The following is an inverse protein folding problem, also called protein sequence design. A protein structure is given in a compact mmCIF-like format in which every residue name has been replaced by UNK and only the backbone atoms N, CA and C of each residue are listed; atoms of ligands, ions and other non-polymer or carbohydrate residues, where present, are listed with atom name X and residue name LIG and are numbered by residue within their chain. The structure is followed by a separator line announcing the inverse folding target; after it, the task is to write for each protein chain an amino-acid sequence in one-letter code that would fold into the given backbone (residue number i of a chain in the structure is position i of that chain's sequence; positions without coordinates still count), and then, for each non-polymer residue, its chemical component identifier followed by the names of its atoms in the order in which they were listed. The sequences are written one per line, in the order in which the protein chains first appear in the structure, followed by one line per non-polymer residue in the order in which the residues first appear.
data_IF_406512734981
#
_entry.id   IF_406512734981
#
_cell.length_a   1.000
_cell.length_b   1.000
_cell.length_c   1.000
_cell.angle_alpha   90.00
_cell.angle_beta   90.00
_cell.angle_gamma   90.00
#
_symmetry.space_group_name_H-M   'P 1'
#
loop_
_entity.id
_entity.type
_entity.pdbx_description
1 polymer ?
#
# COMPACT_ATOMS: atom_id res chain seq x y z
N UNK A 1 -4.44 8.74 -17.70
CA UNK A 1 -3.91 8.88 -15.87
C UNK A 1 -3.66 7.29 -15.79
N UNK A 2 -2.76 6.87 -14.70
CA UNK A 2 -1.90 5.64 -14.98
C UNK A 2 -1.25 5.80 -13.73
N UNK A 3 -1.36 4.62 -13.23
CA UNK A 3 -1.08 3.70 -11.88
C UNK A 3 0.39 2.88 -11.85
N UNK A 4 1.44 3.70 -11.87
CA UNK A 4 2.87 2.77 -11.56
C UNK A 4 3.38 2.66 -10.17
N UNK A 5 3.99 1.41 -10.27
CA UNK A 5 4.62 0.90 -8.81
C UNK A 5 5.55 1.21 -8.57
N UNK A 6 5.96 1.83 -7.25
CA UNK A 6 6.68 2.31 -6.89
C UNK A 6 7.03 3.12 -5.40
N UNK A 7 7.77 3.07 -5.01
CA UNK A 7 7.97 3.23 -3.66
C UNK A 7 8.17 5.31 -4.10
N UNK A 8 7.06 5.98 -2.99
CA UNK A 8 7.24 7.29 -3.07
C UNK A 8 8.39 7.95 -2.51
N UNK A 9 8.96 8.96 -3.31
CA UNK A 9 10.19 9.51 -3.19
C UNK A 9 10.02 10.58 -1.98
N UNK A 10 8.54 11.37 -1.66
CA UNK A 10 8.63 11.62 -0.29
C UNK A 10 8.45 10.69 0.86
N UNK A 11 8.21 9.26 0.52
CA UNK A 11 8.44 8.09 1.58
C UNK A 11 10.04 8.04 2.02
N UNK A 12 11.06 8.24 0.87
CA UNK A 12 11.94 7.81 1.12
C UNK A 12 12.61 8.79 1.72
N UNK A 13 12.73 10.27 1.52
CA UNK A 13 12.73 11.19 2.49
C UNK A 13 12.82 11.16 4.05
N UNK A 14 11.58 11.26 4.14
CA UNK A 14 10.68 11.02 5.52
C UNK A 14 11.58 9.60 6.46
N UNK A 15 11.89 8.71 5.66
CA UNK A 15 12.34 7.67 6.11
C UNK A 15 13.59 8.35 7.07
N UNK A 16 14.58 8.93 6.54
CA UNK A 16 15.72 9.62 6.51
C UNK A 16 15.67 11.05 7.70
N UNK A 17 14.28 11.08 7.85
CA UNK A 17 13.97 12.17 8.82
C UNK A 17 13.29 11.43 10.23
N UNK A 18 13.02 9.98 10.17
CA UNK A 18 12.58 9.76 11.55
C UNK A 18 11.05 10.23 11.59
N UNK A 19 10.38 10.23 10.59
CA UNK A 19 9.09 10.26 10.21
C UNK A 19 8.05 9.17 10.11
N UNK A 20 8.83 7.96 9.75
CA UNK A 20 7.66 6.58 9.39
C UNK A 20 8.38 5.93 10.98
N UNK A 21 7.49 5.04 11.73
CA UNK A 21 7.54 3.82 12.91
C UNK A 21 7.18 2.96 12.27
N UNK A 22 7.93 2.47 11.58
CA UNK A 22 7.09 0.77 11.50
C UNK A 22 6.98 -0.33 12.83
N UNK A 23 7.61 -0.02 14.05
CA UNK A 23 6.88 -0.57 15.07
C UNK A 23 5.58 0.30 15.79
N UNK A 24 4.96 1.32 15.87
CA UNK A 24 4.48 1.98 16.63
C UNK A 24 3.29 2.71 15.82
N UNK A 25 3.64 2.97 14.25
CA UNK A 25 2.43 3.48 13.57
C UNK A 25 1.50 3.23 12.67
N UNK A 26 0.20 3.08 12.67
CA UNK A 26 -0.79 2.58 11.61
C UNK A 26 -0.63 2.70 10.03
N UNK A 27 -0.36 1.66 9.47
CA UNK A 27 -0.69 1.74 7.98
C UNK A 27 -1.64 1.06 7.21
N UNK A 28 -1.86 1.68 6.05
CA UNK A 28 -3.46 1.59 5.49
C UNK A 28 -3.19 1.27 4.33
N UNK A 29 -3.98 0.51 3.51
CA UNK A 29 -3.91 0.47 1.98
C UNK A 29 -5.15 0.73 1.45
N UNK A 30 -5.94 1.73 0.42
CA UNK A 30 -6.31 1.83 -0.13
C UNK A 30 -6.01 1.59 -1.73
N UNK A 31 -7.40 0.76 -1.94
CA UNK A 31 -7.64 0.83 -3.52
C UNK A 31 -8.15 2.04 -4.44
N UNK A 32 -7.50 1.82 -5.63
CA UNK A 32 -8.07 3.02 -6.72
C UNK A 32 -8.18 2.25 -8.17
N UNK A 33 -8.84 3.28 -8.68
CA UNK A 33 -9.22 2.90 -9.86
C UNK A 33 -8.49 3.21 -11.38
N UNK A 34 -9.05 2.55 -12.40
CA UNK A 34 -7.77 3.21 -13.69
C UNK A 34 -7.76 4.55 -13.34
N UNK A 35 -8.59 5.54 -13.61
CA UNK A 35 -8.98 6.79 -13.54
C UNK A 35 -7.90 7.95 -12.63
N UNK A 36 -7.49 6.56 -11.73
CA UNK A 36 -6.15 7.49 -10.69
C UNK A 36 -5.04 8.01 -11.21
N UNK A 37 -4.14 8.81 -10.70
CA UNK A 37 -2.76 9.36 -11.27
C UNK A 37 -1.76 8.69 -10.20
N UNK A 38 -1.24 7.87 -9.74
CA UNK A 38 -0.51 7.79 -8.47
C UNK A 38 1.19 6.84 -9.35
N UNK A 39 2.31 7.19 -8.22
CA UNK A 39 3.82 6.97 -8.68
C UNK A 39 4.19 7.43 -8.00
N UNK A 40 5.87 7.56 -8.14
CA UNK A 40 6.72 7.95 -7.74
C UNK A 40 6.89 9.31 -6.60
N UNK A 41 5.47 10.15 -7.28
CA UNK A 41 5.77 11.50 -6.88
C UNK A 41 4.28 11.84 -5.99
N UNK A 42 3.54 10.55 -5.85
CA UNK A 42 2.66 10.75 -4.70
C UNK A 42 3.27 10.76 -3.72
N UNK A 43 2.47 12.04 -2.68
CA UNK A 43 2.81 12.50 -1.60
C UNK A 43 1.42 12.23 -0.12
N UNK A 44 0.35 11.88 -0.48
CA UNK A 44 -0.27 11.27 0.53
C UNK A 44 -1.93 10.69 -0.07
N UNK A 45 -2.52 10.50 1.13
CA UNK A 45 -3.50 9.68 0.18
C UNK A 45 -4.77 10.64 0.24
N UNK A 46 -5.66 10.67 -0.75
CA UNK A 46 -6.61 10.89 -1.49
C UNK A 46 -7.85 10.17 -1.82
N UNK A 47 -8.92 10.63 -1.80
CA UNK A 47 -10.31 10.42 -1.98
C UNK A 47 -10.31 10.31 -3.36
N UNK A 48 -9.46 11.21 -4.15
CA UNK A 48 -9.76 10.83 -6.14
C UNK A 48 -9.56 10.43 -6.63
N UNK A 49 -10.73 9.45 -7.47
CA UNK A 49 -10.92 8.32 -8.30
C UNK A 49 -10.09 6.94 -7.19
N UNK A 50 -10.83 7.01 -5.64
CA UNK A 50 -10.75 6.13 -4.74
C UNK A 50 -11.97 4.75 -5.51
N UNK A 51 -11.56 3.41 -4.75
CA UNK A 51 -12.77 2.52 -4.98
C UNK A 51 -13.83 3.32 -4.54
N UNK A 52 -14.83 2.53 -4.99
CA UNK A 52 -16.15 2.14 -4.17
C UNK A 52 -17.28 1.12 -4.52
N UNK A 53 -17.80 0.85 -3.59
CA UNK A 53 -18.61 -0.58 -3.70
C UNK A 53 -18.74 -1.33 -2.59
N UNK A 54 -19.61 -2.24 -2.74
CA UNK A 54 -19.80 -3.31 -1.55
C UNK A 54 -18.78 -3.58 -1.35
N UNK A 55 -18.33 -3.64 0.59
CA UNK A 55 -17.23 -4.35 1.08
C UNK A 55 -15.87 -3.68 1.34
N UNK A 56 -16.13 -2.32 0.60
CA UNK A 56 -14.93 -1.54 0.24
C UNK A 56 -15.39 -0.33 1.15
N UNK A 57 -14.32 0.07 2.22
CA UNK A 57 -14.90 1.48 3.00
C UNK A 57 -13.69 2.66 2.57
N UNK A 58 -14.00 3.58 2.02
CA UNK A 58 -12.88 4.54 2.06
C UNK A 58 -12.11 4.90 3.03
N UNK A 59 -10.82 5.07 2.30
CA UNK A 59 -9.90 4.85 3.47
C UNK A 59 -8.94 3.46 3.20
N UNK A 60 -9.34 2.58 3.15
CA UNK A 60 -9.04 1.08 2.69
C UNK A 60 -9.20 0.29 3.99
N UNK A 61 -7.97 -0.30 4.11
CA UNK A 61 -8.30 -1.69 5.28
C UNK A 61 -6.61 -1.25 6.19
N UNK A 62 -6.86 -1.54 7.52
CA UNK A 62 -5.37 -1.24 8.22
C UNK A 62 -4.93 -2.45 7.71
N UNK A 63 -3.61 -2.38 7.79
CA UNK A 63 -2.55 -3.29 7.60
C UNK A 63 -1.60 -3.99 8.93
N UNK A 64 -1.18 -5.45 8.68
CA UNK A 64 -0.50 -6.06 10.01
C UNK A 64 1.08 -5.67 9.31
N UNK A 65 1.74 -4.81 9.97
CA UNK A 65 3.20 -4.90 9.71
C UNK A 65 3.65 -6.10 10.91
N UNK A 66 4.79 -6.94 9.13
CA UNK A 66 5.92 -8.17 9.55
C UNK A 66 6.99 -6.93 10.05
N UNK A 67 7.24 -7.29 11.34
CA UNK A 67 7.96 -6.00 12.35
C UNK A 67 9.24 -6.10 11.41
N UNK A 68 10.06 -4.98 11.30
CA UNK A 68 11.34 -4.64 10.65
C UNK A 68 12.63 -5.82 11.17
N UNK A 69 13.27 -5.84 10.25
CA UNK A 69 13.95 -7.42 10.60
C UNK A 69 15.62 -7.17 9.71
N UNK A 70 16.43 -7.84 10.35
CA UNK A 70 17.42 -7.76 9.13
C UNK A 70 18.35 -9.35 8.83
N UNK A 71 18.68 -9.22 7.60
CA UNK A 71 19.34 -10.46 6.78
C UNK A 71 20.30 -9.69 6.34
N UNK A 72 21.51 -10.38 6.72
CA UNK A 72 23.08 -10.32 6.01
C UNK A 72 23.36 -8.60 6.21
N UNK A 73 23.10 -8.39 5.34
CA UNK A 73 24.38 -6.49 5.27
C UNK A 73 22.33 -6.00 4.50
N UNK A 74 21.14 -6.76 4.98
CA UNK A 74 19.87 -5.66 4.45
C UNK A 74 18.63 -5.67 5.73
N UNK A 75 18.39 -4.40 5.52
CA UNK A 75 17.04 -4.72 6.32
C UNK A 75 15.54 -3.97 5.56
N UNK A 76 14.72 -4.61 6.13
CA UNK A 76 13.24 -5.20 5.56
C UNK A 76 12.23 -5.19 6.70
N UNK A 77 11.24 -4.34 5.89
CA UNK A 77 9.58 -4.54 6.74
C UNK A 77 8.74 -4.86 5.66
N UNK A 78 7.96 -5.63 6.14
CA UNK A 78 6.97 -6.08 5.10
C UNK A 78 5.28 -6.03 5.99
N UNK A 79 4.22 -6.46 4.92
CA UNK A 79 3.12 -6.29 5.36
C UNK A 79 2.26 -7.57 5.13
N UNK A 80 1.38 -8.12 5.80
CA UNK A 80 0.62 -9.35 6.13
C UNK A 80 -0.63 -9.28 4.72
N UNK A 81 -0.98 -10.12 4.13
CA UNK A 81 -1.82 -10.01 3.11
C UNK A 81 -2.89 -9.68 3.28
N UNK A 82 -3.70 -8.62 2.48
CA UNK A 82 -4.90 -8.50 2.92
C UNK A 82 -6.41 -8.56 2.09
N UNK A 83 -7.27 -8.86 3.02
CA UNK A 83 -8.57 -9.00 2.22
C UNK A 83 -9.96 -8.45 2.47
N UNK A 84 -10.32 -7.88 1.37
CA UNK A 84 -11.97 -7.09 1.45
C UNK A 84 -13.02 -8.00 0.89
N UNK A 85 -13.33 -8.89 1.96
CA UNK A 85 -14.36 -10.02 1.81
C UNK A 85 -15.86 -9.43 1.79
N UNK A 86 -16.50 -10.35 0.42
CA UNK A 86 -18.04 -10.35 -0.09
C UNK A 86 -18.21 -9.12 -0.63
N UNK A 87 -17.03 -8.42 -1.17
CA UNK A 87 -16.51 -7.18 -1.72
C UNK A 87 -17.14 -7.45 -3.71
N UNK A 88 -18.06 -6.42 -3.79
CA UNK A 88 -18.31 -5.92 -5.43
C UNK A 88 -17.26 -4.75 -5.74
N UNK A 89 -16.08 -4.99 -5.71
CA UNK A 89 -15.60 -3.41 -6.93
C UNK A 89 -14.44 -3.97 -7.79
N UNK A 90 -14.06 -2.97 -8.60
CA UNK A 90 -13.25 -2.54 -9.67
C UNK A 90 -11.95 -2.05 -9.13
N UNK A 91 -11.32 -2.67 -9.25
CA UNK A 91 -9.64 -1.68 -8.86
C UNK A 91 -8.26 -1.99 -9.31
N UNK A 92 -7.68 -1.18 -10.00
CA UNK A 92 -6.65 -1.36 -10.97
C UNK A 92 -5.39 -0.91 -10.22
N UNK A 93 -5.34 -0.45 -8.85
CA UNK A 93 -4.31 0.23 -7.89
C UNK A 93 -4.44 0.32 -6.47
N UNK A 94 -3.13 0.23 -5.87
CA UNK A 94 -3.07 0.57 -4.96
C UNK A 94 -2.24 1.25 -3.92
N UNK A 95 -2.81 2.70 -2.93
CA UNK A 95 -1.75 3.25 -2.19
C UNK A 95 -1.32 2.83 -0.69
N UNK A 96 -0.20 1.98 -0.22
CA UNK A 96 -0.41 2.44 1.22
C UNK A 96 0.56 3.61 1.93
N UNK A 97 -0.15 3.89 2.74
CA UNK A 97 -0.11 5.17 3.60
C UNK A 97 0.01 5.35 4.97
N UNK A 98 1.06 5.86 5.75
CA UNK A 98 0.95 5.76 7.04
C UNK A 98 -0.53 6.70 7.65
N UNK A 99 -1.34 6.51 8.19
CA UNK A 99 -2.63 7.15 8.80
C UNK A 99 -2.32 7.96 10.14
N UNK A 100 -1.15 6.88 10.50
CA UNK A 100 -0.23 8.03 11.99
C UNK A 100 0.44 9.51 11.87
N UNK A 101 0.88 9.50 10.38
CA UNK A 101 1.25 10.51 9.81
C UNK A 101 0.37 11.48 8.65
N UNK A 102 -0.82 12.05 8.87
CA UNK A 102 -1.13 13.03 8.26
C UNK A 102 -1.39 12.03 6.56
N UNK A 103 -1.49 10.86 7.11
CA UNK A 103 -1.82 10.14 5.56
C UNK A 103 -0.69 10.39 4.25
N UNK A 104 0.36 10.17 5.24
CA UNK A 104 1.72 10.35 4.30
C UNK A 104 1.60 9.21 3.40
N UNK A 105 2.26 9.07 1.96
CA UNK A 105 2.21 8.05 1.03
C UNK A 105 3.38 7.65 0.90
N UNK A 106 3.20 6.03 1.22
CA UNK A 106 4.03 5.36 1.64
C UNK A 106 4.64 4.56 0.21
N UNK A 107 4.20 3.65 -0.42
CA UNK A 107 3.70 2.79 -2.03
C UNK A 107 3.09 2.83 -2.57
N UNK A 108 3.24 2.85 -4.16
CA UNK A 108 2.22 2.81 -5.09
C UNK A 108 2.06 1.40 -5.44
N UNK A 109 1.20 0.63 -5.81
CA UNK A 109 0.95 -1.37 -6.06
C UNK A 109 0.02 -0.90 -7.52
N UNK A 110 0.41 -0.98 -8.78
CA UNK A 110 -0.32 -1.53 -9.73
C UNK A 110 -0.15 -2.91 -10.05
N UNK A 111 -1.88 -3.01 -9.81
CA UNK A 111 -2.22 -4.37 -10.70
C UNK A 111 -2.05 -5.30 -11.88
N UNK A 112 -1.39 -3.94 -12.93
CA UNK A 112 -1.44 -4.50 -14.17
C UNK A 112 -2.24 -3.76 -15.41
N UNK A 113 -3.66 -4.34 -14.85
CA UNK A 113 -4.73 -4.79 -15.19
C UNK A 113 -6.14 -4.57 -14.12
N UNK A 114 -7.38 -4.50 -14.22
CA UNK A 114 -8.47 -4.18 -13.68
C UNK A 114 -9.08 -5.47 -12.79
N UNK A 115 -9.04 -5.42 -11.75
CA UNK A 115 -9.36 -6.33 -11.12
C UNK A 115 -10.57 -6.28 -10.43
N UNK A 116 -11.47 -7.21 -10.91
CA UNK A 116 -12.94 -7.21 -10.27
C UNK A 116 -13.55 -8.24 -9.51
N UNK A 117 -14.12 -8.01 -8.24
CA UNK A 117 -14.82 -9.04 -7.49
C UNK A 117 -16.30 -8.75 -7.72
N UNK A 118 -17.25 -9.70 -7.70
CA UNK A 118 -18.87 -9.71 -7.43
C UNK A 118 -19.18 -10.58 -5.96
N UNK A 119 -19.13 -9.93 -5.40
CA UNK A 119 -19.68 -10.57 -4.04
C UNK A 119 -18.92 -11.81 -3.78
N UNK A 120 -17.51 -10.94 -3.63
CA UNK A 120 -16.09 -12.26 -3.78
C UNK A 120 -15.34 -11.61 -2.95
N UNK A 121 -14.23 -12.17 -2.74
CA UNK A 121 -12.97 -12.10 -1.84
C UNK A 121 -11.71 -11.65 -2.87
N UNK A 122 -11.44 -10.07 -2.37
CA UNK A 122 -10.41 -9.34 -2.97
C UNK A 122 -9.19 -9.31 -2.66
N UNK A 123 -8.16 -9.62 -2.59
CA UNK A 123 -6.86 -10.02 -2.29
C UNK A 123 -5.79 -9.44 -2.86
N UNK A 124 -5.32 -9.21 -2.24
CA UNK A 124 -4.26 -8.38 -2.11
C UNK A 124 -3.08 -9.07 -1.56
N UNK A 125 -1.94 -10.15 -2.51
CA UNK A 125 -0.73 -10.49 -1.52
C UNK A 125 0.28 -9.67 -1.64
N UNK A 126 0.73 -9.79 -0.32
CA UNK A 126 1.90 -9.23 0.05
C UNK A 126 3.43 -10.20 -0.43
N UNK A 127 4.64 -9.68 -0.80
CA UNK A 127 5.79 -10.30 -0.93
C UNK A 127 6.28 -10.95 0.10
N UNK A 128 6.62 -12.21 0.16
CA UNK A 128 7.91 -12.67 0.99
C UNK A 128 8.31 -11.74 1.94
N UNK A 129 8.37 -11.98 3.24
CA UNK A 129 8.91 -10.93 4.12
C UNK A 129 10.59 -11.72 4.06
N UNK A 130 11.41 -11.11 3.30
CA UNK A 130 12.61 -11.74 3.17
C UNK A 130 13.68 -10.55 2.53
N UNK A 131 14.95 -10.51 3.01
CA UNK A 131 15.97 -9.47 2.08
C UNK A 131 15.58 -9.33 0.33
N UNK A 132 15.52 -10.42 -0.30
CA UNK A 132 15.03 -10.66 -1.33
C UNK A 132 13.99 -10.12 -2.15
N UNK A 133 12.71 -9.66 -1.13
CA UNK A 133 11.32 -9.71 -1.65
C UNK A 133 10.29 -8.96 -0.90
N UNK A 134 11.13 -8.46 0.75
CA UNK A 134 10.30 -7.46 1.31
C UNK A 134 9.48 -6.07 0.70
N UNK A 135 8.52 -5.91 0.36
CA UNK A 135 7.57 -4.84 0.39
C UNK A 135 8.46 -3.68 0.39
N UNK A 136 9.35 -3.23 1.06
CA UNK A 136 10.39 -2.26 1.69
C UNK A 136 11.50 -3.04 2.23
N UNK A 137 12.75 -2.53 1.45
CA UNK A 137 14.42 -3.25 1.87
C UNK A 137 15.39 -1.82 1.68
N UNK A 138 16.27 -2.00 2.60
CA UNK A 138 17.34 -1.20 2.90
C UNK A 138 18.23 -2.12 2.42
N UNK A 139 18.91 -1.83 1.58
CA UNK A 139 20.45 -2.64 1.14
C UNK A 139 21.94 -2.05 1.59
#
# INVERSE_FOLDING_TARGET
MAISTAMCVSFKKELLEAEHDFTADTFKIALYTSSATLGASTTAYSTSNEVSGTGYTAGGATLTVVAPTTSGNSAFVDFSDVTFTSSTITARGALIYNSSKSNKAVIVLDFGSDITTTNATFTITMPTASAGDAIVRIE
#
